data_IF_810944947881
#
_entry.id   IF_810944947881
#
_cell.length_a   1.000
_cell.length_b   1.000
_cell.length_c   1.000
_cell.angle_alpha   90.00
_cell.angle_beta   90.00
_cell.angle_gamma   90.00
#
_symmetry.space_group_name_H-M   'P 1'
#
loop_
_entity.id
_entity.type
_entity.pdbx_description
1 polymer ?
#
# COMPACT_ATOMS: atom_id res chain seq x y z
N UNK A 1 9.20 -5.36 0.08
CA UNK A 1 8.37 -6.22 -0.93
C UNK A 1 9.30 -5.73 -2.29
N UNK A 2 9.29 -6.40 -3.13
CA UNK A 2 9.44 -6.28 -4.61
C UNK A 2 9.32 -4.99 -5.12
N UNK A 3 8.38 -4.46 -5.37
CA UNK A 3 7.63 -3.33 -5.68
C UNK A 3 8.56 -2.14 -5.13
N UNK A 4 8.55 -2.03 -3.39
CA UNK A 4 9.30 -0.76 -2.42
C UNK A 4 10.72 -0.99 -3.64
N UNK A 5 11.72 -2.28 -3.23
CA UNK A 5 13.18 -2.37 -3.73
C UNK A 5 13.18 -1.49 -5.27
N UNK A 6 12.50 -2.16 -5.83
CA UNK A 6 12.60 -1.47 -7.08
C UNK A 6 11.89 0.04 -7.50
N UNK A 7 11.23 0.63 -6.92
CA UNK A 7 11.13 1.88 -6.58
C UNK A 7 12.16 2.34 -6.12
N UNK A 8 12.73 1.89 -4.80
CA UNK A 8 13.88 2.83 -4.31
C UNK A 8 15.57 3.12 -5.48
N UNK A 9 15.25 1.92 -6.27
CA UNK A 9 16.93 2.21 -7.60
C UNK A 9 15.90 3.04 -8.30
N UNK A 10 14.81 3.65 -8.99
CA UNK A 10 14.45 4.31 -10.08
C UNK A 10 14.22 5.41 -9.94
N UNK A 11 12.99 5.68 -8.57
CA UNK A 11 13.05 7.02 -7.53
C UNK A 11 13.38 7.10 -6.27
N UNK A 12 15.32 7.14 -6.34
CA UNK A 12 16.01 7.64 -5.32
C UNK A 12 15.22 9.16 -3.90
N UNK A 13 15.26 9.91 -4.90
CA UNK A 13 14.36 11.30 -3.80
C UNK A 13 13.17 11.13 -3.87
N UNK A 14 12.01 9.90 -4.21
CA UNK A 14 10.92 9.70 -3.47
C UNK A 14 11.18 8.98 -2.18
N UNK A 15 10.29 9.66 -0.58
CA UNK A 15 9.56 8.71 0.42
C UNK A 15 9.04 7.87 -0.07
N UNK A 16 9.32 6.16 0.43
CA UNK A 16 8.46 5.55 0.55
C UNK A 16 8.08 4.91 1.44
N UNK A 17 6.25 4.72 1.80
CA UNK A 17 5.61 4.28 2.91
C UNK A 17 4.57 3.43 2.70
N UNK A 18 4.93 2.11 3.20
CA UNK A 18 4.09 1.26 3.00
C UNK A 18 2.92 1.41 3.55
N UNK A 19 1.64 0.66 3.17
CA UNK A 19 0.31 1.14 4.48
C UNK A 19 -0.30 -0.56 3.78
N UNK A 20 0.09 -1.48 4.78
CA UNK A 20 -0.71 -2.35 5.23
C UNK A 20 -1.06 -3.11 6.74
N UNK A 21 -2.43 -3.95 7.22
CA UNK A 21 -2.72 -4.09 7.83
C UNK A 21 -1.71 -4.54 9.30
N UNK A 22 -0.80 -5.29 9.04
CA UNK A 22 0.20 -5.58 9.98
C UNK A 22 1.54 -4.46 10.13
N UNK A 23 1.37 -3.39 9.76
CA UNK A 23 2.23 -1.74 10.70
C UNK A 23 1.80 -1.97 12.24
N UNK A 24 2.84 -0.57 12.57
CA UNK A 24 2.83 -0.56 13.59
C UNK A 24 1.64 1.35 13.47
N UNK A 25 0.83 1.21 14.21
CA UNK A 25 -0.23 2.56 13.82
C UNK A 25 0.47 4.21 13.78
N UNK A 26 1.82 3.95 14.03
CA UNK A 26 2.81 4.73 13.80
C UNK A 26 3.25 5.15 12.09
N UNK A 27 3.71 3.93 11.68
CA UNK A 27 3.67 4.14 10.02
C UNK A 27 2.32 4.27 9.18
N UNK A 28 1.32 3.84 9.75
CA UNK A 28 0.36 3.69 9.03
C UNK A 28 -0.09 5.08 9.65
N UNK A 29 -0.13 6.08 10.12
CA UNK A 29 -0.21 7.22 10.78
C UNK A 29 0.36 8.42 9.75
N UNK A 30 2.08 7.60 9.49
CA UNK A 30 3.01 8.56 8.67
C UNK A 30 2.41 8.17 7.21
N UNK A 31 2.15 6.97 6.90
CA UNK A 31 1.67 6.84 5.15
C UNK A 31 0.41 7.83 4.93
N UNK A 32 -0.36 7.71 6.04
CA UNK A 32 -2.11 8.91 6.18
C UNK A 32 -1.47 10.20 5.80
N UNK A 33 -0.82 10.55 7.06
CA UNK A 33 -0.66 11.90 6.71
C UNK A 33 0.13 12.60 5.77
N UNK A 34 -0.67 14.09 4.98
CA UNK A 34 0.04 14.65 4.18
C UNK A 34 1.41 14.88 3.83
N UNK A 35 2.13 14.82 2.32
CA UNK A 35 3.50 14.92 2.36
C UNK A 35 3.74 16.09 2.72
N UNK A 36 5.28 16.44 2.79
CA UNK A 36 5.77 17.18 3.28
C UNK A 36 6.31 18.41 2.48
N UNK A 37 5.88 19.72 2.43
CA UNK A 37 6.94 20.50 1.16
C UNK A 37 7.65 20.33 0.29
N UNK A 38 7.65 20.11 -0.70
CA UNK A 38 8.93 19.67 -1.44
C UNK A 38 9.30 18.41 -1.32
N UNK A 39 8.31 17.18 -0.61
CA UNK A 39 8.47 16.05 -0.79
C UNK A 39 7.62 15.18 -1.85
N UNK A 40 8.36 14.00 -2.62
CA UNK A 40 7.53 13.22 -3.60
C UNK A 40 7.29 11.99 -2.77
N UNK A 41 5.92 11.96 -1.87
CA UNK A 41 5.32 10.99 -1.59
C UNK A 41 4.92 9.90 -2.30
N UNK A 42 5.39 8.42 -2.01
CA UNK A 42 4.94 7.38 -2.21
C UNK A 42 4.33 6.47 -1.01
N UNK A 43 2.47 6.06 -1.84
CA UNK A 43 1.92 5.27 -0.41
C UNK A 43 2.01 3.92 -1.00
N UNK A 44 2.91 2.84 -1.19
CA UNK A 44 2.47 1.70 -1.33
C UNK A 44 1.56 0.69 -0.36
N UNK A 45 0.39 0.88 -1.17
CA UNK A 45 -0.84 0.26 -0.21
C UNK A 45 -1.10 -1.21 -0.99
N UNK A 46 -1.87 -2.12 0.18
CA UNK A 46 -2.78 -3.33 -0.22
C UNK A 46 -4.01 -2.55 -0.21
N UNK A 47 -5.06 -3.48 -0.97
CA UNK A 47 -6.30 -3.09 -1.24
C UNK A 47 -7.02 -2.49 0.52
N UNK A 48 -6.32 -2.41 1.51
CA UNK A 48 -6.88 -1.91 2.72
C UNK A 48 -7.20 -0.30 2.43
N UNK A 49 -6.05 0.62 1.73
CA UNK A 49 -6.46 1.81 1.29
C UNK A 49 -7.61 1.73 0.06
N UNK A 50 -8.74 0.88 -0.26
CA UNK A 50 -9.64 1.07 -1.00
C UNK A 50 -10.64 1.80 -0.64
N UNK A 51 -11.12 1.10 0.49
CA UNK A 51 -12.18 1.33 1.16
C UNK A 51 -12.65 1.87 2.55
N UNK A 52 -11.55 1.89 3.10
CA UNK A 52 -11.59 2.52 4.93
C UNK A 52 -10.34 3.67 4.95
N UNK A 53 -9.57 4.08 4.01
CA UNK A 53 -8.70 5.02 4.28
C UNK A 53 -8.55 6.31 3.68
N UNK A 54 -8.72 7.40 4.06
CA UNK A 54 -8.37 8.47 3.04
C UNK A 54 -7.04 9.20 3.52
N UNK A 55 -6.50 9.40 2.29
CA UNK A 55 -5.10 9.62 2.32
C UNK A 55 -5.04 11.21 1.88
N UNK A 56 -5.02 12.12 2.16
CA UNK A 56 -5.09 13.55 1.54
C UNK A 56 -4.11 13.69 0.64
N UNK A 57 -4.24 14.73 -0.14
CA UNK A 57 -3.29 15.27 -1.46
C UNK A 57 -2.86 14.14 -2.37
N UNK A 58 -3.14 12.91 -2.27
CA UNK A 58 -3.33 12.17 -3.28
C UNK A 58 -3.96 12.65 -4.49
N UNK A 59 -2.92 12.88 -5.60
CA UNK A 59 -3.55 13.43 -6.99
C UNK A 59 -3.34 12.40 -8.42
N UNK A 60 -2.46 10.92 -7.81
CA UNK A 60 -2.40 9.99 -9.20
C UNK A 60 -2.38 8.64 -7.94
N UNK A 61 -3.17 7.83 -8.99
CA UNK A 61 -3.51 6.72 -8.18
C UNK A 61 -2.58 5.55 -9.79
N UNK A 62 -2.09 4.66 -9.22
CA UNK A 62 -1.73 3.56 -10.07
C UNK A 62 -2.48 2.49 -9.80
N UNK A 63 -2.98 1.40 -10.21
CA UNK A 63 -3.83 0.25 -9.90
C UNK A 63 -3.17 -0.53 -10.36
N UNK A 64 -2.25 -1.95 -9.93
CA UNK A 64 -1.64 -3.01 -10.36
C UNK A 64 -2.98 -4.04 -11.60
N UNK A 65 -4.12 -3.86 -10.44
CA UNK A 65 -4.98 -4.84 -11.12
C UNK A 65 -5.52 -6.09 -10.26
N UNK A 66 -4.14 -6.49 -9.19
CA UNK A 66 -3.97 -7.58 -8.44
C UNK A 66 -3.92 -7.14 -6.88
N UNK A 67 -5.11 -8.71 -6.27
CA UNK A 67 -4.90 -8.51 -5.30
C UNK A 67 -5.18 -10.07 -4.53
N UNK A 68 -5.05 -10.34 -3.52
CA UNK A 68 -4.70 -11.35 -2.78
C UNK A 68 -6.20 -12.00 -2.44
N UNK A 69 -6.96 -12.38 -2.27
CA UNK A 69 -8.41 -13.13 -1.77
C UNK A 69 -8.32 -14.24 -1.51
N UNK A 70 -8.92 -14.51 -0.52
CA UNK A 70 -9.19 -16.16 0.34
C UNK A 70 -10.16 -16.93 -0.80
N UNK A 71 -9.61 -17.64 -1.40
CA UNK A 71 -10.33 -19.01 -2.07
C UNK A 71 -11.12 -19.70 -1.07
N UNK A 72 -11.90 -19.89 -1.58
CA UNK A 72 -12.38 -21.52 -0.98
C UNK A 72 -13.07 -22.19 -1.80
N UNK A 73 -11.96 -23.61 -1.31
CA UNK A 73 -12.26 -24.88 -2.00
C UNK A 73 -13.44 -25.94 -1.14
N UNK A 74 -14.50 -25.99 -2.31
CA UNK A 74 -15.58 -26.55 -1.61
C UNK A 74 -15.23 -28.19 -1.19
N UNK A 75 -14.78 -28.82 -2.15
CA UNK A 75 -14.24 -30.07 -1.96
C UNK A 75 -13.13 -30.57 -0.81
N UNK A 76 -12.90 -29.69 -0.42
CA UNK A 76 -11.38 -29.77 0.90
C UNK A 76 -12.46 -28.99 1.90
N UNK A 77 -13.43 -28.25 1.83
CA UNK A 77 -13.96 -27.50 3.04
C UNK A 77 -12.78 -26.84 3.35
N UNK A 78 -11.89 -26.24 2.42
CA UNK A 78 -10.74 -25.47 3.27
C UNK A 78 -10.62 -23.97 2.50
N UNK A 79 -10.27 -23.14 3.16
CA UNK A 79 -9.71 -21.76 2.00
C UNK A 79 -8.28 -21.51 2.21
N UNK A 80 -8.00 -21.33 1.06
CA UNK A 80 -6.06 -20.92 0.64
C UNK A 80 -6.16 -19.33 0.12
N UNK A 81 -4.64 -18.49 0.42
CA UNK A 81 -4.82 -17.30 -0.10
C UNK A 81 -3.98 -17.12 -1.19
#
# INVERSE_FOLDING_TARGET
MKCEELLRSVLPSATLYPLYGNLSPEKQRLAIAPSKPGERKIVLATPIAETSLTIEGVRIVVDSGLCRKLVYDARTGLSHL
#
